data_IF_574452133701
#
_entry.id   IF_574452133701
#
_cell.length_a   1.000
_cell.length_b   1.000
_cell.length_c   1.000
_cell.angle_alpha   90.00
_cell.angle_beta   90.00
_cell.angle_gamma   90.00
#
_symmetry.space_group_name_H-M   'P 1'
#
loop_
_entity.id
_entity.type
_entity.pdbx_description
1 polymer ?
#
# COMPACT_ATOMS: atom_id res chain seq x y z
N UNK A 1 21.70 23.45 24.26
CA UNK A 1 21.90 22.60 24.81
C UNK A 1 20.98 21.00 24.61
N UNK A 2 20.57 21.40 23.34
CA UNK A 2 19.78 19.92 22.74
C UNK A 2 21.14 19.03 21.93
N UNK A 3 21.73 19.88 21.41
CA UNK A 3 23.07 18.68 20.30
C UNK A 3 24.30 18.31 21.38
N UNK A 4 24.42 18.83 22.91
CA UNK A 4 25.71 18.22 23.62
C UNK A 4 25.02 16.97 24.43
N UNK A 5 23.68 16.89 24.48
CA UNK A 5 23.15 15.69 24.80
C UNK A 5 23.14 14.31 23.98
N UNK A 6 22.92 14.73 22.63
CA UNK A 6 23.08 13.89 21.26
C UNK A 6 24.21 13.03 21.39
N UNK A 7 25.30 14.65 21.29
CA UNK A 7 26.50 13.48 20.92
C UNK A 7 27.62 12.79 22.10
N UNK A 8 26.87 12.87 23.48
CA UNK A 8 27.18 12.55 24.64
C UNK A 8 26.33 10.70 24.38
N UNK A 9 25.35 10.79 23.80
CA UNK A 9 24.67 9.89 24.01
C UNK A 9 24.91 8.92 22.61
N UNK A 10 25.07 9.37 21.40
CA UNK A 10 25.80 8.61 20.72
C UNK A 10 27.15 7.77 21.06
N UNK A 11 28.00 8.54 21.79
CA UNK A 11 29.09 8.21 21.94
C UNK A 11 29.39 7.12 23.21
N UNK A 12 28.04 7.14 23.96
CA UNK A 12 28.06 5.96 24.87
C UNK A 12 28.23 4.81 24.25
N UNK A 13 27.36 4.50 23.15
CA UNK A 13 27.33 3.23 22.54
C UNK A 13 28.69 2.52 22.41
N UNK A 14 29.11 3.45 21.57
CA UNK A 14 30.52 3.04 21.46
C UNK A 14 31.21 2.95 22.54
N UNK A 15 31.76 3.49 23.80
CA UNK A 15 32.43 3.09 24.98
C UNK A 15 31.56 2.11 25.45
N UNK A 16 29.94 1.83 25.43
CA UNK A 16 29.99 0.48 25.83
C UNK A 16 29.98 -0.86 25.26
N UNK A 17 30.35 -1.14 23.96
CA UNK A 17 30.67 -2.32 23.32
C UNK A 17 31.62 -2.29 22.95
N UNK A 18 33.09 -1.32 23.27
CA UNK A 18 34.39 -1.91 23.33
C UNK A 18 34.84 -2.76 24.37
N UNK A 19 34.39 -3.17 25.46
CA UNK A 19 34.34 -4.24 26.10
C UNK A 19 33.97 -5.72 25.51
N UNK A 20 33.33 -5.27 24.24
CA UNK A 20 32.35 -6.91 23.85
C UNK A 20 33.18 -7.11 22.57
N UNK A 21 34.57 -6.22 22.06
CA UNK A 21 34.62 -6.83 21.29
C UNK A 21 36.24 -6.87 21.36
N UNK A 22 36.95 -8.05 21.10
CA UNK A 22 37.99 -8.55 21.46
C UNK A 22 39.20 -7.77 21.05
N UNK A 23 38.87 -7.31 19.58
CA UNK A 23 40.18 -6.34 19.68
C UNK A 23 40.20 -4.82 19.79
N UNK A 24 38.96 -3.70 20.69
CA UNK A 24 39.18 -3.12 21.00
C UNK A 24 39.07 -3.34 22.47
N UNK A 25 38.65 -4.30 23.51
CA UNK A 25 38.65 -4.60 25.24
C UNK A 25 40.25 -3.98 25.67
N UNK A 26 40.79 -4.11 25.12
CA UNK A 26 42.22 -3.91 25.76
C UNK A 26 42.38 -2.15 25.90
N UNK A 27 41.81 -1.33 25.13
CA UNK A 27 41.32 0.24 25.59
C UNK A 27 40.62 0.18 26.81
N UNK A 28 39.63 -1.06 27.33
CA UNK A 28 38.93 -0.38 28.54
C UNK A 28 39.76 -0.40 29.80
N UNK A 29 41.24 -0.84 30.02
CA UNK A 29 41.84 -1.03 31.19
C UNK A 29 42.86 -0.06 30.75
N UNK A 30 43.24 0.70 29.93
CA UNK A 30 44.07 1.38 29.82
C UNK A 30 44.22 2.80 29.74
N UNK A 31 43.20 3.90 28.79
CA UNK A 31 43.15 5.02 28.97
C UNK A 31 41.38 5.30 28.22
N UNK A 32 40.84 6.15 28.73
CA UNK A 32 39.55 6.98 28.52
C UNK A 32 39.91 7.61 27.30
N UNK A 33 41.03 8.70 27.38
CA UNK A 33 41.74 9.30 26.17
C UNK A 33 41.61 8.62 24.94
N UNK A 34 42.70 7.26 25.17
CA UNK A 34 42.75 6.30 23.89
C UNK A 34 41.60 6.27 23.32
N UNK A 35 40.32 5.79 24.21
CA UNK A 35 39.22 5.68 23.29
C UNK A 35 38.37 6.55 22.41
N UNK A 36 38.83 7.81 23.13
CA UNK A 36 38.34 9.02 22.07
C UNK A 36 38.88 9.18 21.00
N UNK A 37 40.34 9.26 21.08
CA UNK A 37 41.46 9.59 20.46
C UNK A 37 41.58 8.32 19.12
N UNK A 38 41.03 7.20 19.56
CA UNK A 38 40.49 6.21 18.33
C UNK A 38 39.47 6.31 17.18
N UNK A 39 38.44 6.58 18.38
CA UNK A 39 36.90 6.86 17.73
C UNK A 39 37.30 8.52 16.26
N UNK A 40 37.97 9.32 17.07
CA UNK A 40 38.58 10.32 16.32
C UNK A 40 38.94 10.33 15.17
N UNK A 41 40.43 8.99 15.55
CA UNK A 41 40.99 8.50 14.50
C UNK A 41 40.24 8.10 12.82
N UNK A 42 39.21 7.34 13.90
CA UNK A 42 38.48 6.37 12.53
C UNK A 42 37.65 6.98 12.24
N UNK A 43 37.63 8.31 12.50
CA UNK A 43 36.10 9.18 11.84
C UNK A 43 37.04 10.09 10.91
N UNK A 44 37.62 11.05 11.33
CA UNK A 44 38.88 12.02 10.10
C UNK A 44 39.34 11.04 9.17
N UNK A 45 40.00 9.95 9.49
CA UNK A 45 40.42 8.57 8.45
C UNK A 45 41.98 8.97 7.90
N UNK A 46 42.50 10.38 8.45
CA UNK A 46 43.75 11.00 8.66
C UNK A 46 44.40 10.05 9.60
N UNK A 47 45.50 9.11 8.45
CA UNK A 47 46.66 8.63 9.98
C UNK A 47 47.28 9.08 10.81
N UNK A 48 47.03 10.25 10.94
CA UNK A 48 48.09 11.02 11.99
C UNK A 48 47.56 10.49 13.12
N UNK A 49 49.13 9.89 14.17
CA UNK A 49 49.03 9.55 15.06
C UNK A 49 48.65 10.66 16.04
N UNK A 50 47.15 10.10 16.83
CA UNK A 50 46.99 11.07 17.47
C UNK A 50 47.97 10.94 19.44
N UNK A 51 47.50 11.76 20.14
CA UNK A 51 48.20 12.29 21.32
C UNK A 51 47.70 10.88 21.88
N UNK A 52 48.06 9.29 22.05
CA UNK A 52 48.14 8.07 22.48
C UNK A 52 48.94 7.89 24.21
N UNK A 53 48.05 7.61 25.24
CA UNK A 53 48.65 7.66 26.42
C UNK A 53 49.55 6.16 26.34
N UNK A 54 48.49 5.13 25.48
CA UNK A 54 48.90 3.81 25.64
C UNK A 54 50.09 3.22 24.86
N UNK A 55 50.71 2.47 24.47
CA UNK A 55 51.97 1.81 23.80
C UNK A 55 51.37 0.95 22.78
N UNK A 56 51.15 1.29 21.69
CA UNK A 56 50.34 0.67 20.87
C UNK A 56 51.52 0.45 19.52
N UNK A 57 51.65 -0.57 19.11
CA UNK A 57 52.03 -0.82 17.63
C UNK A 57 51.41 -0.73 16.31
N UNK A 58 51.85 -0.17 15.19
CA UNK A 58 51.14 0.48 14.53
C UNK A 58 49.93 -0.71 13.38
N UNK A 59 50.25 -1.69 13.90
CA UNK A 59 49.80 -3.41 13.53
C UNK A 59 48.50 -3.11 14.52
N UNK A 60 48.54 -2.96 15.54
CA UNK A 60 47.17 -2.94 16.84
C UNK A 60 46.35 -1.87 16.20
N UNK A 61 47.04 -0.33 16.22
CA UNK A 61 46.36 0.71 16.75
C UNK A 61 45.69 0.85 15.18
N UNK A 62 46.16 0.34 13.93
CA UNK A 62 45.14 0.31 12.38
C UNK A 62 44.50 -0.94 12.98
N UNK A 63 44.35 -1.68 13.27
CA UNK A 63 43.17 -2.82 13.65
C UNK A 63 42.30 -2.18 14.37
N UNK A 64 42.52 -1.45 15.38
CA UNK A 64 41.74 -0.82 16.34
C UNK A 64 40.58 0.31 15.84
N UNK A 65 41.22 1.35 14.55
CA UNK A 65 40.62 2.36 14.24
C UNK A 65 39.74 1.75 12.89
N UNK A 66 40.14 0.54 12.40
CA UNK A 66 39.59 -0.08 11.59
C UNK A 66 38.74 -0.96 11.94
N UNK A 67 38.31 -1.37 13.08
CA UNK A 67 37.26 -2.19 13.92
C UNK A 67 36.12 -0.79 14.40
N UNK A 68 37.00 0.12 14.76
CA UNK A 68 36.04 1.28 15.55
C UNK A 68 35.43 1.87 14.47
N UNK A 69 36.27 2.53 13.27
CA UNK A 69 35.27 2.73 11.72
C UNK A 69 34.04 1.77 11.53
N UNK A 70 33.86 0.84 11.72
CA UNK A 70 32.73 -0.08 11.36
C UNK A 70 31.52 -0.01 12.17
N UNK A 71 32.14 -0.06 13.69
CA UNK A 71 31.35 0.23 14.93
C UNK A 71 30.68 1.24 14.85
N UNK A 72 31.29 2.10 14.18
CA UNK A 72 30.43 4.12 13.97
C UNK A 72 29.54 3.56 12.69
N UNK A 73 29.82 2.95 12.03
CA UNK A 73 28.69 2.78 10.98
C UNK A 73 27.82 1.87 11.71
N UNK A 74 27.69 0.81 12.39
CA UNK A 74 27.04 -0.18 12.68
C UNK A 74 25.95 0.73 14.26
N UNK A 75 26.64 1.74 15.44
CA UNK A 75 25.90 2.70 15.73
C UNK A 75 25.10 3.45 14.99
N UNK A 76 25.42 4.13 13.79
CA UNK A 76 24.30 4.56 12.80
C UNK A 76 22.98 4.24 13.08
N UNK A 77 23.37 3.04 12.19
CA UNK A 77 22.14 2.34 12.00
C UNK A 77 21.29 2.06 13.18
N UNK A 78 21.51 1.15 14.26
CA UNK A 78 20.95 1.01 15.61
C UNK A 78 20.62 2.75 16.34
N UNK A 79 21.07 3.74 16.05
CA UNK A 79 20.33 5.06 16.42
C UNK A 79 19.11 5.42 15.70
N UNK A 80 19.50 4.77 14.22
CA UNK A 80 18.57 5.25 13.15
C UNK A 80 16.92 4.39 13.32
N UNK A 81 17.23 2.92 13.84
CA UNK A 81 16.67 1.98 14.02
C UNK A 81 15.69 2.28 15.58
N UNK A 82 16.28 3.12 16.34
CA UNK A 82 16.16 3.65 17.45
C UNK A 82 14.91 4.58 18.11
N UNK A 83 15.12 5.70 16.54
CA UNK A 83 14.85 6.73 16.37
C UNK A 83 13.44 6.50 16.20
N UNK A 84 13.60 5.45 15.00
CA UNK A 84 12.11 5.02 14.21
C UNK A 84 11.17 4.32 15.10
N UNK A 85 11.95 3.37 15.98
CA UNK A 85 11.03 2.50 16.82
C UNK A 85 10.22 3.79 17.74
N UNK A 86 11.10 4.50 18.45
CA UNK A 86 10.56 5.40 18.74
C UNK A 86 9.28 6.47 17.95
N UNK A 87 10.11 6.94 17.65
CA UNK A 87 8.64 7.78 16.36
C UNK A 87 7.42 6.93 16.25
N UNK A 88 7.81 5.86 15.96
CA UNK A 88 6.53 4.78 15.21
C UNK A 88 5.85 4.50 16.70
N UNK A 89 6.33 4.57 17.76
CA UNK A 89 5.79 4.11 19.10
C UNK A 89 4.74 5.56 20.06
N UNK A 90 5.26 6.73 19.28
CA UNK A 90 4.55 8.21 19.88
C UNK A 90 3.60 8.05 18.85
N UNK A 91 3.55 7.69 17.64
CA UNK A 91 2.53 7.97 16.67
C UNK A 91 1.26 7.01 16.88
N UNK A 92 0.31 8.05 17.11
CA UNK A 92 -1.14 7.16 17.44
C UNK A 92 -1.69 6.17 15.65
N UNK A 93 -2.24 5.09 16.43
CA UNK A 93 -2.64 4.29 15.60
C UNK A 93 -4.03 4.76 14.21
N UNK A 94 -4.62 5.98 15.09
CA UNK A 94 -5.74 6.53 13.90
C UNK A 94 -4.97 7.58 12.93
N UNK A 95 -3.99 8.41 13.04
CA UNK A 95 -2.94 9.02 11.53
C UNK A 95 -1.48 8.26 11.15
N UNK A 96 -1.72 6.83 11.29
CA UNK A 96 -0.97 6.31 11.04
C UNK A 96 -0.95 5.91 9.50
N UNK A 97 0.21 5.68 8.45
CA UNK A 97 0.27 6.04 6.93
C UNK A 97 0.79 4.66 6.86
N UNK A 98 1.76 3.89 8.14
CA UNK A 98 2.62 2.61 7.73
C UNK A 98 2.10 1.70 8.90
N UNK A 99 2.50 0.25 8.34
CA UNK A 99 2.51 -0.81 9.82
C UNK A 99 3.01 -0.49 10.55
N UNK A 100 2.88 -0.66 12.13
CA UNK A 100 3.58 -0.57 13.19
C UNK A 100 5.65 -0.75 12.97
N UNK A 101 6.16 -0.03 13.21
CA UNK A 101 7.70 -0.60 13.51
C UNK A 101 7.65 -0.91 14.76
N UNK A 102 8.34 -2.37 15.21
CA UNK A 102 8.73 -2.25 16.59
C UNK A 102 10.41 -2.89 16.58
N UNK A 103 10.56 -3.14 15.57
CA UNK A 103 12.63 -3.68 15.60
C UNK A 103 12.98 -2.18 16.61
N UNK A 104 13.71 -2.71 17.62
CA UNK A 104 14.49 -1.96 18.94
C UNK A 104 15.92 -1.64 18.33
N UNK A 105 16.71 -0.46 18.89
CA UNK A 105 18.23 -0.46 18.50
C UNK A 105 18.04 0.07 20.10
N UNK A 106 18.88 -1.22 20.52
CA UNK A 106 19.22 -1.07 22.12
C UNK A 106 21.08 -1.11 21.83
N UNK A 107 21.30 -0.94 23.49
CA UNK A 107 23.13 -1.13 23.67
C UNK A 107 23.39 -2.64 23.88
N UNK A 108 22.10 -3.62 23.91
CA UNK A 108 22.05 -5.14 23.43
C UNK A 108 22.60 -5.15 22.04
N UNK A 109 21.80 -4.67 21.26
CA UNK A 109 22.01 -5.06 19.63
C UNK A 109 23.50 -5.04 19.53
N UNK A 110 23.73 -2.84 19.86
CA UNK A 110 25.37 -3.16 19.58
C UNK A 110 26.46 -4.03 19.99
N UNK A 111 26.33 -4.63 21.54
CA UNK A 111 27.23 -5.43 21.63
C UNK A 111 26.78 -6.88 21.20
N UNK A 112 26.15 -7.13 20.94
CA UNK A 112 25.91 -8.53 20.14
C UNK A 112 26.57 -8.21 18.63
N UNK A 113 26.59 -7.09 18.15
CA UNK A 113 27.08 -6.99 16.59
C UNK A 113 28.32 -6.67 16.63
N UNK A 114 28.81 -6.16 17.74
CA UNK A 114 30.29 -5.41 18.26
C UNK A 114 30.84 -7.02 18.32
N UNK A 115 31.04 -7.79 18.71
CA UNK A 115 30.92 -9.31 19.29
C UNK A 115 32.15 -9.86 17.91
N UNK A 116 30.98 -9.49 16.90
CA UNK A 116 31.47 -10.11 15.68
C UNK A 116 32.17 -9.50 14.71
N UNK A 117 32.03 -8.26 15.04
CA UNK A 117 32.95 -7.40 13.96
C UNK A 117 34.44 -7.34 13.85
N UNK A 118 35.36 -7.46 13.05
CA UNK A 118 36.49 -7.76 12.56
C UNK A 118 37.41 -6.89 11.46
N UNK A 119 38.11 -6.07 12.14
CA UNK A 119 39.04 -5.21 10.89
C UNK A 119 38.81 -5.61 9.97
N UNK A 120 39.53 -6.94 9.03
CA UNK A 120 39.58 -7.46 7.69
C UNK A 120 38.27 -7.23 7.34
N UNK A 121 36.69 -7.47 7.54
CA UNK A 121 35.40 -7.09 6.95
C UNK A 121 35.98 -5.81 5.87
N UNK A 122 34.65 -6.61 4.88
CA UNK A 122 34.10 -5.65 3.87
C UNK A 122 32.97 -4.85 4.20
N UNK A 123 32.77 -3.69 3.53
CA UNK A 123 31.21 -2.86 3.97
C UNK A 123 30.00 -3.43 3.97
N UNK A 124 30.10 -5.17 2.83
CA UNK A 124 29.07 -6.06 2.14
C UNK A 124 28.74 -6.76 3.37
N UNK A 125 30.17 -7.51 4.08
CA UNK A 125 30.01 -8.63 4.77
C UNK A 125 29.74 -7.82 6.54
N UNK A 126 30.14 -6.55 6.73
CA UNK A 126 29.55 -5.80 7.80
C UNK A 126 27.75 -5.31 7.80
N UNK A 127 27.22 -4.95 6.09
CA UNK A 127 25.93 -4.87 5.82
C UNK A 127 25.20 -6.32 6.53
N UNK A 128 26.10 -7.37 6.12
CA UNK A 128 25.45 -9.13 5.95
C UNK A 128 25.36 -8.57 7.60
N UNK A 129 26.19 -8.32 8.35
CA UNK A 129 26.34 -8.90 9.85
C UNK A 129 24.85 -7.84 10.95
N UNK A 130 24.56 -6.88 10.32
CA UNK A 130 23.44 -6.28 10.69
C UNK A 130 22.22 -6.42 10.25
N UNK A 131 21.91 -7.05 9.38
CA UNK A 131 20.63 -7.10 8.80
C UNK A 131 20.45 -8.86 9.52
N UNK A 132 21.45 -9.72 9.20
CA UNK A 132 21.52 -10.67 10.17
C UNK A 132 20.85 -11.14 11.54
N UNK A 133 21.32 -9.75 12.23
CA UNK A 133 21.32 -9.35 13.54
C UNK A 133 19.34 -9.07 13.85
N UNK A 134 19.58 -8.41 12.78
CA UNK A 134 17.86 -7.92 12.45
C UNK A 134 16.73 -8.80 12.26
N UNK A 135 16.89 -9.55 11.13
CA UNK A 135 16.53 -10.67 10.96
C UNK A 135 15.82 -11.67 12.07
N UNK A 136 17.26 -11.78 12.72
CA UNK A 136 16.95 -13.01 14.07
C UNK A 136 15.69 -11.97 15.37
N UNK A 137 16.13 -10.78 15.35
CA UNK A 137 15.25 -10.26 16.11
C UNK A 137 14.22 -10.47 15.94
N UNK A 138 13.37 -9.73 14.43
CA UNK A 138 12.46 -10.05 14.06
C UNK A 138 11.23 -11.31 13.58
N UNK A 139 11.84 -12.55 14.12
CA UNK A 139 11.45 -13.31 14.23
C UNK A 139 9.94 -13.67 14.88
N UNK A 140 10.69 -13.09 16.11
CA UNK A 140 9.82 -12.95 17.73
C UNK A 140 8.37 -11.58 17.39
N UNK A 141 8.17 -11.38 15.93
CA UNK A 141 7.30 -10.28 15.61
C UNK A 141 6.29 -10.95 14.72
N UNK A 142 6.18 -12.16 14.57
CA UNK A 142 5.73 -13.31 13.62
C UNK A 142 5.10 -12.80 12.52
N UNK A 143 3.19 -11.85 12.58
CA UNK A 143 2.77 -11.86 11.50
C UNK A 143 3.04 -10.13 11.01
N UNK A 144 4.19 -9.42 12.36
CA UNK A 144 4.85 -8.34 11.85
C UNK A 144 6.33 -8.07 11.07
N UNK A 145 6.63 -9.37 10.74
CA UNK A 145 8.14 -9.54 10.33
C UNK A 145 8.26 -8.70 9.65
N UNK A 146 7.74 -9.05 8.08
CA UNK A 146 7.49 -8.59 6.68
C UNK A 146 8.08 -7.55 6.94
N UNK A 147 6.78 -6.50 7.20
CA UNK A 147 6.77 -4.93 7.33
C UNK A 147 7.81 -4.36 7.91
N UNK A 148 8.20 -5.40 9.12
CA UNK A 148 9.62 -4.65 9.61
C UNK A 148 11.53 -4.60 9.38
N UNK A 149 11.16 -5.74 8.39
CA UNK A 149 11.92 -5.95 7.88
C UNK A 149 12.25 -5.03 6.82
N UNK A 150 11.18 -4.69 5.65
CA UNK A 150 10.83 -3.50 4.63
C UNK A 150 11.48 -2.52 5.48
N UNK A 151 10.97 -1.95 6.17
CA UNK A 151 10.94 -0.69 6.95
C UNK A 151 12.50 -0.46 7.44
N UNK A 152 12.85 -1.59 8.38
CA UNK A 152 14.35 -1.60 8.66
C UNK A 152 15.23 -1.05 7.40
N UNK A 153 15.40 -2.38 5.95
CA UNK A 153 16.02 -1.73 4.99
C UNK A 153 15.98 -0.61 4.33
N UNK A 154 14.79 -0.62 4.63
CA UNK A 154 14.06 0.95 3.86
C UNK A 154 15.16 2.39 4.56
N UNK A 155 15.16 1.98 6.00
CA UNK A 155 16.18 2.78 6.89
C UNK A 155 17.43 2.97 6.77
N UNK A 156 17.63 1.74 6.13
CA UNK A 156 19.64 1.35 6.12
C UNK A 156 19.74 1.89 4.15
N UNK A 157 18.73 2.41 3.15
CA UNK A 157 19.10 2.49 2.13
C UNK A 157 19.27 0.91 1.05
N UNK A 158 18.88 0.29 1.27
CA UNK A 158 19.30 -1.08 0.89
C UNK A 158 18.26 -1.81 0.00
N UNK A 159 16.75 -1.61 0.01
CA UNK A 159 15.98 -2.30 -0.65
C UNK A 159 15.79 -2.63 -2.11
N UNK A 160 15.84 -3.83 -2.24
CA UNK A 160 16.08 -4.16 -3.67
C UNK A 160 14.54 -3.76 -4.26
N UNK A 161 14.42 -3.50 -5.57
CA UNK A 161 12.89 -3.03 -6.84
C UNK A 161 12.51 -3.73 -5.75
N UNK A 162 12.11 -5.18 -5.80
CA UNK A 162 11.40 -5.76 -5.61
C UNK A 162 10.83 -5.90 -4.28
N UNK A 163 11.20 -5.38 -3.26
CA UNK A 163 11.17 -5.19 -2.13
C UNK A 163 10.60 -4.12 -1.64
N UNK A 164 10.95 -2.56 -2.25
CA UNK A 164 10.34 -1.57 -2.57
C UNK A 164 9.15 -1.77 -3.23
N UNK A 165 8.55 -2.77 -4.17
CA UNK A 165 7.32 -2.37 -4.58
C UNK A 165 6.17 -3.32 -3.64
N UNK A 166 6.74 -4.51 -3.00
CA UNK A 166 6.49 -5.28 -1.94
C UNK A 166 5.84 -4.29 -0.57
N UNK A 167 7.01 -3.29 -0.38
CA UNK A 167 6.40 -2.39 0.84
C UNK A 167 5.82 -1.22 0.58
N UNK A 168 5.76 -1.46 -1.04
CA UNK A 168 4.88 -0.42 -0.69
C UNK A 168 3.15 -0.15 -1.10
N UNK A 169 3.62 -1.89 -1.24
CA UNK A 169 1.99 -2.39 -1.29
C UNK A 169 1.17 -3.00 0.13
N UNK A 170 2.45 -2.57 0.78
CA UNK A 170 1.98 -3.26 2.12
C UNK A 170 1.32 -1.97 3.10
N UNK A 171 2.13 -0.84 2.18
CA UNK A 171 1.71 0.39 3.06
C UNK A 171 0.16 0.53 2.34
N UNK A 172 -0.35 0.99 0.65
CA UNK A 172 -1.10 0.65 0.55
C UNK A 172 -2.21 -0.14 0.71
N UNK A 173 -2.14 -1.75 1.03
CA UNK A 173 -2.85 -1.87 1.45
C UNK A 173 -3.51 -1.81 3.16
N UNK A 174 -2.01 -1.53 3.84
CA UNK A 174 -2.22 -0.72 5.57
C UNK A 174 -3.54 0.45 5.32
N UNK A 175 -3.47 1.58 4.50
CA UNK A 175 -3.81 2.67 4.57
C UNK A 175 -5.47 2.39 4.36
N UNK A 176 -5.93 1.71 3.28
CA UNK A 176 -7.06 1.01 2.93
C UNK A 176 -7.92 0.75 4.08
N UNK A 177 -7.00 -0.02 4.69
CA UNK A 177 -7.44 -1.01 6.03
C UNK A 177 -8.04 -0.29 7.37
N UNK A 178 -6.67 1.35 7.38
CA UNK A 178 -6.77 2.37 8.13
C UNK A 178 -8.05 2.73 7.92
N UNK A 179 -8.18 3.43 7.04
CA UNK A 179 -9.54 4.14 6.59
C UNK A 179 -10.45 3.38 6.78
N UNK A 180 -11.15 1.64 6.63
CA UNK A 180 -11.93 1.40 6.65
C UNK A 180 -12.20 1.27 9.07
N UNK A 181 -11.34 1.02 9.43
CA UNK A 181 -10.84 1.54 10.78
C UNK A 181 -11.47 2.53 11.49
N UNK A 182 -11.10 3.99 10.73
CA UNK A 182 -11.54 4.88 11.20
C UNK A 182 -12.96 5.45 10.73
N UNK A 183 -14.05 4.69 9.89
CA UNK A 183 -15.01 4.56 9.66
C UNK A 183 -15.98 3.37 10.83
N UNK A 184 -15.42 2.71 11.08
CA UNK A 184 -15.98 1.62 12.19
C UNK A 184 -16.03 1.95 13.86
N UNK A 185 -17.31 3.05 13.74
CA UNK A 185 -18.14 3.38 15.25
C UNK A 185 -18.95 3.66 14.26
N UNK A 186 -20.49 3.14 14.49
CA UNK A 186 -21.71 3.24 14.46
C UNK A 186 -22.32 3.59 13.16
N UNK A 187 -21.66 4.03 11.80
CA UNK A 187 -22.38 4.17 10.68
C UNK A 187 -22.02 3.36 9.68
N UNK A 188 -23.01 2.43 9.62
CA UNK A 188 -23.42 1.34 8.41
C UNK A 188 -23.59 2.20 7.27
N UNK A 189 -23.88 3.26 6.86
CA UNK A 189 -23.78 3.80 5.80
C UNK A 189 -22.48 4.55 5.20
N UNK A 190 -22.04 5.29 6.12
CA UNK A 190 -20.21 5.54 5.84
C UNK A 190 -19.52 4.25 5.44
N UNK A 191 -19.68 2.98 5.65
CA UNK A 191 -19.08 1.66 5.03
C UNK A 191 -19.69 1.66 3.68
N UNK A 192 -20.86 1.85 3.43
CA UNK A 192 -21.46 1.38 2.30
C UNK A 192 -20.89 2.87 1.17
N UNK A 193 -20.62 3.99 1.64
CA UNK A 193 -20.49 5.25 0.96
C UNK A 193 -18.87 4.99 0.63
N UNK A 194 -17.84 4.40 1.58
CA UNK A 194 -16.39 3.86 1.31
C UNK A 194 -16.51 2.70 0.24
N UNK A 195 -17.70 1.49 0.69
CA UNK A 195 -17.76 0.35 -0.52
C UNK A 195 -17.89 1.18 -2.28
N UNK A 196 -18.43 1.79 -1.96
CA UNK A 196 -19.22 2.93 -3.33
C UNK A 196 -17.78 3.54 -4.00
N UNK A 197 -17.60 4.29 -3.22
CA UNK A 197 -15.82 4.83 -3.41
C UNK A 197 -15.08 4.01 -3.62
N UNK A 198 -14.82 2.60 -3.41
CA UNK A 198 -13.76 1.85 -4.05
C UNK A 198 -14.14 1.17 -4.96
N UNK A 199 -15.48 0.96 -5.31
CA UNK A 199 -15.93 0.77 -6.50
C UNK A 199 -15.95 1.69 -7.61
N UNK A 200 -15.87 2.96 -7.49
CA UNK A 200 -15.49 3.80 -7.99
C UNK A 200 -13.80 3.92 -8.64
N UNK A 201 -12.88 3.59 -7.49
CA UNK A 201 -11.37 3.50 -7.30
C UNK A 201 -11.15 2.05 -8.51
N UNK A 202 -11.84 0.91 -8.60
CA UNK A 202 -11.47 -0.02 -8.80
C UNK A 202 -11.95 -0.12 -10.49
N UNK A 203 -13.43 0.54 -10.84
CA UNK A 203 -13.26 1.05 -12.35
C UNK A 203 -12.73 2.09 -12.70
N UNK A 204 -11.10 3.22 -11.94
CA UNK A 204 -10.83 3.67 -12.92
C UNK A 204 -9.46 3.10 -12.78
N UNK A 205 -9.12 2.25 -12.42
CA UNK A 205 -8.16 0.86 -11.93
C UNK A 205 -8.03 0.22 -13.79
N UNK A 206 -9.20 -0.10 -13.44
CA UNK A 206 -9.59 -1.21 -15.04
C UNK A 206 -9.31 0.13 -15.75
N UNK A 207 -10.11 1.31 -15.92
CA UNK A 207 -9.81 1.92 -17.30
C UNK A 207 -8.53 2.08 -17.73
N UNK A 208 -7.80 2.50 -16.46
CA UNK A 208 -5.93 3.09 -16.79
C UNK A 208 -5.62 1.68 -17.67
N UNK A 209 -5.85 0.37 -17.19
CA UNK A 209 -5.00 -0.88 -17.27
C UNK A 209 -5.55 -1.28 -18.76
N UNK A 210 -6.64 -0.93 -19.19
CA UNK A 210 -7.61 -0.71 -20.25
C UNK A 210 -6.83 0.16 -21.42
N UNK A 211 -6.76 1.12 -21.49
CA UNK A 211 -6.41 2.60 -22.18
C UNK A 211 -5.07 2.16 -22.40
N UNK A 212 -3.99 1.98 -21.65
CA UNK A 212 -2.78 1.20 -21.61
C UNK A 212 -2.70 0.06 -22.77
N UNK A 213 -3.94 -1.22 -22.49
CA UNK A 213 -3.65 -1.80 -23.21
C UNK A 213 -4.11 -1.75 -24.63
N UNK A 214 -4.93 -0.66 -25.20
CA UNK A 214 -5.40 -0.14 -26.24
C UNK A 214 -4.64 0.46 -27.10
N UNK A 215 -3.58 1.70 -26.37
CA UNK A 215 -2.57 2.32 -26.78
C UNK A 215 -1.30 1.24 -27.16
N UNK A 216 -0.79 -0.01 -26.66
CA UNK A 216 -0.30 -1.04 -27.14
C UNK A 216 -1.09 -1.68 -28.36
N UNK A 217 -1.98 -1.65 -28.18
CA UNK A 217 -2.88 -2.58 -29.84
C UNK A 217 -2.64 -1.43 -31.22
N UNK A 218 -2.93 -0.51 -30.80
CA UNK A 218 -2.72 0.60 -31.76
C UNK A 218 -1.03 1.01 -32.31
N UNK A 219 -0.36 0.78 -31.48
CA UNK A 219 1.46 1.21 -31.40
C UNK A 219 2.14 0.23 -32.51
N UNK A 220 1.47 -0.88 -32.40
CA UNK A 220 1.69 -2.43 -33.41
C UNK A 220 1.45 -2.14 -34.52
N UNK A 221 1.98 -1.28 -35.55
CA UNK A 221 0.97 -1.08 -36.87
C UNK A 221 2.07 -2.25 -37.54
N UNK A 222 0.98 -3.92 -37.59
CA UNK A 222 1.42 -4.36 -38.68
C UNK A 222 0.11 -4.89 -39.27
N UNK A 223 -0.12 -5.11 -40.02
CA UNK A 223 -1.53 -5.81 -40.87
C UNK A 223 -2.89 -5.78 -40.84
N UNK A 224 -3.85 -4.80 -41.58
CA UNK A 224 -4.99 -5.74 -42.18
C UNK A 224 -6.16 -5.56 -40.71
N UNK A 225 -5.60 -4.44 -39.78
CA UNK A 225 -6.55 -4.58 -38.67
C UNK A 225 -7.13 -3.29 -38.14
N UNK A 226 -7.03 -2.22 -39.18
CA UNK A 226 -6.75 -0.76 -39.07
C UNK A 226 -9.04 -0.60 -38.94
N UNK A 227 -9.49 -1.02 -39.49
CA UNK A 227 -11.24 -1.09 -39.51
C UNK A 227 -11.79 -1.78 -37.83
N UNK A 228 -11.12 -2.80 -37.72
CA UNK A 228 -11.66 -3.46 -36.82
C UNK A 228 -11.28 -2.77 -35.07
N UNK A 229 -9.80 -2.08 -35.39
CA UNK A 229 -9.25 -1.48 -34.17
C UNK A 229 -9.90 -0.26 -34.24
N UNK A 230 -10.20 0.59 -35.15
CA UNK A 230 -11.06 1.67 -34.95
C UNK A 230 -12.15 1.66 -34.58
N UNK A 231 -13.09 0.25 -34.88
CA UNK A 231 -14.64 0.55 -34.89
C UNK A 231 -14.21 -0.43 -33.40
N UNK A 232 -13.56 -0.98 -32.71
CA UNK A 232 -13.08 -1.20 -31.16
C UNK A 232 -13.02 -0.16 -30.23
N UNK A 233 -11.89 0.90 -31.01
CA UNK A 233 -11.37 1.92 -30.44
C UNK A 233 -12.80 2.61 -29.95
N UNK A 234 -13.79 3.26 -31.22
CA UNK A 234 -14.50 3.83 -30.99
C UNK A 234 -15.67 3.36 -30.09
N UNK A 235 -16.05 1.95 -30.04
CA UNK A 235 -17.25 1.21 -28.74
C UNK A 235 -16.13 1.76 -27.40
N UNK A 236 -15.00 1.64 -27.49
CA UNK A 236 -14.14 1.28 -26.10
C UNK A 236 -13.88 2.93 -25.80
N UNK A 237 -14.28 3.87 -26.60
CA UNK A 237 -14.31 5.52 -26.03
C UNK A 237 -15.78 5.59 -25.43
N UNK A 238 -16.51 4.84 -26.34
CA UNK A 238 -17.87 5.23 -25.66
C UNK A 238 -17.89 4.31 -24.46
N UNK A 239 -17.20 2.69 -23.79
CA UNK A 239 -17.43 2.04 -22.46
C UNK A 239 -16.51 2.91 -21.71
N UNK A 240 -15.74 3.64 -21.73
CA UNK A 240 -14.96 4.54 -21.29
C UNK A 240 -15.31 5.94 -20.85
N UNK A 241 -16.52 6.56 -21.91
CA UNK A 241 -17.33 7.57 -21.19
C UNK A 241 -18.66 6.82 -20.60
N UNK A 242 -19.03 5.81 -20.37
CA UNK A 242 -20.03 5.46 -19.84
C UNK A 242 -19.56 5.20 -18.60
N UNK A 243 -18.88 4.65 -18.18
CA UNK A 243 -17.51 4.22 -17.10
C UNK A 243 -17.27 5.58 -16.21
N UNK A 244 -16.85 6.47 -16.70
CA UNK A 244 -16.48 7.92 -16.53
C UNK A 244 -17.74 8.26 -16.32
N UNK A 245 -19.06 8.34 -16.51
CA UNK A 245 -20.37 8.72 -16.26
C UNK A 245 -21.25 8.04 -15.23
N UNK A 246 -20.69 6.69 -14.64
CA UNK A 246 -20.99 6.38 -13.76
C UNK A 246 -20.54 6.50 -12.71
N UNK A 247 -18.93 6.94 -12.61
CA UNK A 247 -17.96 7.62 -11.51
C UNK A 247 -18.44 8.82 -11.44
N UNK A 248 -19.17 9.54 -12.32
CA UNK A 248 -19.43 10.89 -11.64
C UNK A 248 -20.81 10.88 -10.76
N UNK A 249 -21.48 10.25 -11.53
CA UNK A 249 -23.57 9.97 -11.14
C UNK A 249 -22.56 9.24 -9.43
N UNK A 250 -22.15 8.61 -9.04
CA UNK A 250 -21.55 7.68 -7.55
C UNK A 250 -20.71 8.74 -7.17
N UNK A 251 -19.95 9.37 -7.25
CA UNK A 251 -19.41 10.52 -6.66
C UNK A 251 -20.27 11.71 -6.37
N UNK A 252 -21.06 11.86 -7.14
CA UNK A 252 -22.05 13.28 -6.87
C UNK A 252 -23.24 12.75 -5.89
N UNK A 253 -23.72 11.50 -6.50
CA UNK A 253 -24.81 10.27 -5.04
C UNK A 253 -24.03 10.49 -3.82
N UNK A 254 -22.83 10.57 -3.67
CA UNK A 254 -22.08 10.03 -2.41
C UNK A 254 -21.92 11.47 -1.91
N UNK A 255 -21.84 12.69 -2.58
CA UNK A 255 -21.71 14.13 -1.98
C UNK A 255 -23.21 14.37 -1.72
N UNK A 256 -24.36 14.26 -1.95
CA UNK A 256 -25.42 14.36 -2.31
C UNK A 256 -25.84 13.83 -0.73
N UNK A 257 -25.58 12.18 -0.40
CA UNK A 257 -25.87 11.39 0.79
C UNK A 257 -24.87 12.18 1.67
N UNK A 258 -23.56 12.55 1.88
CA UNK A 258 -22.95 13.09 2.80
C UNK A 258 -23.62 14.46 3.56
N UNK A 259 -23.55 15.29 2.22
CA UNK A 259 -24.84 16.60 2.58
C UNK A 259 -26.16 16.41 3.40
N UNK A 260 -26.83 15.31 2.62
CA UNK A 260 -28.19 15.21 3.80
C UNK A 260 -27.94 14.93 4.82
N UNK A 261 -26.78 13.95 5.33
CA UNK A 261 -26.50 13.71 6.61
C UNK A 261 -26.26 14.34 7.75
N UNK A 262 -25.13 15.46 6.94
CA UNK A 262 -24.42 16.66 7.87
C UNK A 262 -25.63 17.63 7.67
N UNK A 263 -26.67 17.93 7.01
CA UNK A 263 -27.99 18.47 7.47
C UNK A 263 -28.87 17.63 8.47
N UNK A 264 -28.77 16.50 7.97
CA UNK A 264 -29.75 15.84 9.20
C UNK A 264 -28.92 15.64 10.85
N UNK A 265 -27.71 15.90 10.82
CA UNK A 265 -26.87 16.51 12.53
C UNK A 265 -27.30 17.26 12.91
N UNK A 266 -27.18 18.95 11.82
CA UNK A 266 -27.43 19.82 12.30
C UNK A 266 -28.88 19.89 13.17
N UNK A 267 -29.61 19.06 12.14
CA UNK A 267 -31.32 19.06 12.58
C UNK A 267 -31.37 18.72 14.29
N UNK A 268 -30.63 17.86 14.20
CA UNK A 268 -30.54 17.10 15.52
C UNK A 268 -29.93 17.60 16.95
N UNK A 269 -29.24 18.41 16.37
CA UNK A 269 -28.47 19.65 17.84
C UNK A 269 -29.13 20.86 17.78
N UNK A 270 -30.60 20.98 17.74
CA UNK A 270 -30.95 22.55 17.36
C UNK A 270 -32.48 21.90 18.89
N UNK A 271 -32.72 21.19 19.29
CA UNK A 271 -33.74 20.72 19.99
C UNK A 271 -33.71 20.85 21.22
N UNK A 272 -34.45 21.73 22.17
CA UNK A 272 -34.34 21.56 23.72
C UNK A 272 -35.14 20.66 24.37
N UNK A 273 -34.49 19.75 25.18
CA UNK A 273 -35.17 18.92 26.05
C UNK A 273 -35.99 19.92 27.39
N UNK A 274 -37.20 19.22 27.13
CA UNK A 274 -38.90 19.72 28.02
C UNK A 274 -38.63 18.69 28.93
N UNK A 275 -38.60 18.21 30.04
CA UNK A 275 -38.54 17.69 31.36
C UNK A 275 -39.72 16.99 31.90
N UNK A 276 -40.50 15.73 32.13
CA UNK A 276 -41.39 14.97 32.36
C UNK A 276 -42.78 15.57 32.20
N UNK A 277 -43.67 14.16 32.01
CA UNK A 277 -44.76 13.93 32.67
C UNK A 277 -45.01 12.96 32.90
N UNK A 278 -45.64 11.45 33.66
CA UNK A 278 -46.70 10.86 33.52
C UNK A 278 -47.76 10.78 33.58
N UNK A 279 -48.54 10.19 32.23
CA UNK A 279 -49.99 9.94 32.53
C UNK A 279 -50.74 9.36 31.33
N UNK A 280 -51.09 8.04 31.58
CA UNK A 280 -52.26 7.07 31.59
C UNK A 280 -52.86 6.93 30.18
N UNK A 281 -53.15 5.44 29.80
CA UNK A 281 -53.53 5.12 28.67
C UNK A 281 -55.40 5.35 28.57
N UNK A 282 -55.75 6.09 27.38
CA UNK A 282 -57.03 5.42 26.92
C UNK A 282 -56.93 5.40 25.51
N UNK A 283 -56.99 4.15 25.07
CA UNK A 283 -57.77 3.81 23.55
C UNK A 283 -58.94 3.85 23.56
N UNK A 284 -58.75 4.52 22.13
CA UNK A 284 -60.24 4.66 21.29
C UNK A 284 -59.73 4.65 19.83
N UNK A 285 -60.69 3.23 19.28
CA UNK A 285 -60.09 2.81 17.93
C UNK A 285 -61.46 3.21 17.03
N UNK A 286 -60.32 4.49 15.82
CA UNK A 286 -60.47 4.28 14.62
C UNK A 286 -59.49 4.72 14.06
N UNK A 287 -58.55 3.99 13.48
CA UNK A 287 -57.53 5.03 12.64
C UNK A 287 -57.26 3.81 11.57
N UNK A 288 -57.69 3.70 10.11
CA UNK A 288 -57.41 2.85 9.05
C UNK A 288 -56.07 3.35 8.98
N UNK A 289 -54.94 2.77 9.36
CA UNK A 289 -53.27 3.13 9.09
C UNK A 289 -53.74 2.34 7.55
N UNK A 290 -53.68 2.89 6.23
CA UNK A 290 -53.46 2.87 5.26
C UNK A 290 -52.09 3.36 5.11
N UNK A 291 -51.20 2.08 4.89
CA UNK A 291 -50.22 2.61 4.63
C UNK A 291 -50.37 2.57 3.59
N UNK A 292 -49.78 3.86 2.55
CA UNK A 292 -49.49 3.98 1.47
C UNK A 292 -47.86 4.24 1.10
N UNK A 293 -47.41 2.87 0.75
CA UNK A 293 -46.10 2.54 0.26
C UNK A 293 -46.11 3.01 -0.76
N UNK A 294 -45.49 4.67 -1.03
CA UNK A 294 -45.11 5.37 -2.15
C UNK A 294 -43.41 5.11 -2.08
N UNK A 295 -42.93 4.41 -3.13
CA UNK A 295 -41.86 4.57 -3.20
C UNK A 295 -41.00 6.00 -3.33
N UNK A 296 -40.25 5.93 -2.56
CA UNK A 296 -39.50 7.44 -2.27
C UNK A 296 -39.50 8.10 -4.14
N UNK A 297 -39.56 9.81 -4.49
CA UNK A 297 -39.26 10.06 -4.96
C UNK A 297 -38.12 10.11 -5.89
N UNK A 298 -36.67 9.62 -5.20
CA UNK A 298 -35.58 9.55 -5.16
C UNK A 298 -35.35 7.95 -6.14
N UNK A 299 -35.86 7.26 -5.02
CA UNK A 299 -36.03 5.73 -6.02
C UNK A 299 -36.84 5.23 -7.17
N UNK A 300 -37.87 6.22 -7.51
CA UNK A 300 -39.13 6.26 -8.61
C UNK A 300 -38.04 7.30 -9.64
N UNK A 301 -36.97 8.19 -9.52
CA UNK A 301 -36.29 8.48 -10.26
C UNK A 301 -34.75 7.77 -10.82
N UNK A 302 -34.38 6.62 -9.78
CA UNK A 302 -33.37 5.72 -9.89
C UNK A 302 -34.61 4.41 -10.91
N UNK A 303 -35.51 4.01 -10.62
CA UNK A 303 -35.87 2.88 -11.11
C UNK A 303 -36.30 4.06 -12.82
N UNK A 304 -36.65 4.90 -13.00
CA UNK A 304 -37.05 5.99 -14.50
C UNK A 304 -35.72 6.20 -15.21
N UNK A 305 -34.16 6.10 -14.64
CA UNK A 305 -33.18 6.03 -14.83
C UNK A 305 -32.57 4.54 -15.17
N UNK A 306 -33.26 3.86 -14.43
CA UNK A 306 -32.56 2.31 -14.75
C UNK A 306 -33.51 1.57 -15.79
N UNK A 307 -34.74 1.80 -16.09
CA UNK A 307 -35.65 1.75 -17.04
C UNK A 307 -35.38 2.46 -18.39
N UNK A 308 -34.65 3.81 -18.75
CA UNK A 308 -34.15 4.62 -19.53
C UNK A 308 -32.89 3.86 -19.83
N UNK A 309 -31.98 3.20 -18.94
CA UNK A 309 -30.99 2.47 -19.12
C UNK A 309 -31.36 1.26 -20.33
N UNK A 310 -32.04 0.36 -19.29
CA UNK A 310 -32.82 -0.89 -19.83
C UNK A 310 -32.99 -0.52 -21.25
N UNK A 311 -33.84 0.52 -21.72
CA UNK A 311 -34.11 0.53 -23.21
C UNK A 311 -33.32 1.07 -23.92
N UNK A 312 -32.09 2.18 -23.82
CA UNK A 312 -30.72 2.09 -24.61
C UNK A 312 -29.99 0.90 -24.88
N UNK A 313 -30.07 0.03 -23.60
CA UNK A 313 -29.17 -1.26 -23.78
C UNK A 313 -29.59 -2.26 -24.84
N UNK A 314 -31.57 -2.52 -24.31
CA UNK A 314 -32.49 -3.05 -25.71
C UNK A 314 -32.31 -2.73 -26.75
N UNK A 315 -32.66 -1.45 -26.80
CA UNK A 315 -32.48 -1.08 -28.39
C UNK A 315 -31.44 -1.29 -29.32
N UNK A 316 -30.47 -1.35 -28.96
CA UNK A 316 -29.17 -1.70 -30.17
C UNK A 316 -29.72 -3.43 -30.27
N UNK A 317 -29.89 -3.79 -29.31
CA UNK A 317 -30.32 -5.73 -29.44
C UNK A 317 -31.69 -5.87 -30.17
N UNK A 318 -32.57 -5.23 -29.89
CA UNK A 318 -33.73 -5.13 -31.01
C UNK A 318 -33.72 -4.74 -32.55
N UNK A 319 -32.62 -3.63 -32.99
CA UNK A 319 -31.85 -2.91 -33.81
C UNK A 319 -30.50 -4.01 -34.97
N UNK A 320 -29.96 -4.82 -33.81
CA UNK A 320 -29.09 -6.00 -34.15
C UNK A 320 -29.72 -7.17 -34.48
N UNK A 321 -31.03 -7.23 -34.23
CA UNK A 321 -32.01 -8.73 -35.01
C UNK A 321 -32.05 -8.21 -35.91
N UNK A 322 -32.36 -6.72 -36.48
CA UNK A 322 -32.32 -6.39 -37.93
C UNK A 322 -30.86 -6.11 -38.97
N UNK A 323 -29.95 -5.69 -37.99
CA UNK A 323 -28.44 -5.98 -38.74
C UNK A 323 -28.07 -7.17 -38.77
N UNK A 324 -28.37 -8.65 -38.07
CA UNK A 324 -27.27 -9.44 -38.52
C UNK A 324 -28.40 -9.94 -39.06
N UNK A 325 -29.75 -10.47 -40.18
CA UNK A 325 -30.30 -10.52 -40.84
C UNK A 325 -29.83 -10.71 -41.76
N UNK A 326 -29.14 -10.02 -42.58
CA UNK A 326 -28.58 -10.27 -43.68
C UNK A 326 -27.56 -11.43 -43.28
N UNK A 327 -26.32 -11.22 -42.96
CA UNK A 327 -25.31 -11.46 -42.63
C UNK A 327 -25.50 -13.21 -41.90
N UNK A 328 -26.55 -13.44 -41.42
CA UNK A 328 -27.43 -14.77 -41.55
C UNK A 328 -27.40 -15.43 -42.38
N UNK A 329 -28.18 -14.72 -42.79
CA UNK A 329 -28.83 -15.01 -44.35
C UNK A 329 -28.15 -15.79 -45.45
N UNK A 330 -26.76 -14.73 -45.51
CA UNK A 330 -25.39 -15.36 -46.54
C UNK A 330 -25.49 -16.43 -45.86
N UNK A 331 -24.80 -16.49 -44.37
CA UNK A 331 -24.18 -17.65 -43.59
C UNK A 331 -25.17 -19.04 -43.72
N UNK A 332 -26.33 -18.58 -43.95
CA UNK A 332 -27.11 -20.11 -43.96
C UNK A 332 -26.87 -20.37 -45.76
N UNK A 333 -26.99 -19.78 -46.47
CA UNK A 333 -26.75 -19.94 -47.43
C UNK A 333 -25.51 -20.68 -47.76
N UNK A 334 -24.07 -20.37 -47.22
CA UNK A 334 -23.22 -20.73 -47.27
C UNK A 334 -22.86 -21.98 -46.54
N UNK A 335 -23.41 -22.00 -45.78
CA UNK A 335 -23.78 -23.62 -45.13
C UNK A 335 -24.35 -24.51 -45.40
N UNK A 336 -25.55 -24.27 -46.34
CA UNK A 336 -26.10 -24.92 -47.00
C UNK A 336 -25.76 -25.30 -48.59
N UNK A 337 -25.29 -24.90 -49.09
CA UNK A 337 -24.41 -24.71 -50.45
C UNK A 337 -22.70 -26.07 -49.93
N UNK A 338 -22.16 -25.60 -48.39
CA UNK A 338 -21.10 -26.30 -47.96
C UNK A 338 -21.58 -28.09 -47.45
N UNK A 339 -22.78 -28.04 -46.79
CA UNK A 339 -23.87 -29.52 -47.10
C UNK A 339 -23.98 -30.00 -48.52
N UNK A 340 -24.67 -29.54 -48.98
CA UNK A 340 -24.97 -29.84 -50.15
C UNK A 340 -23.44 -30.63 -51.17
N UNK A 341 -22.30 -29.99 -51.06
CA UNK A 341 -21.15 -29.85 -51.71
C UNK A 341 -20.76 -31.32 -50.67
N UNK A 342 -20.46 -31.38 -49.77
CA UNK A 342 -19.62 -32.48 -48.81
C UNK A 342 -20.92 -33.34 -49.06
N UNK A 343 -22.14 -33.82 -48.65
CA UNK A 343 -23.47 -35.06 -49.86
C UNK A 343 -22.70 -35.02 -50.83
N UNK A 344 -22.56 -34.23 -51.79
CA UNK A 344 -22.58 -34.81 -53.40
C UNK A 344 -20.93 -35.59 -53.19
N UNK A 345 -19.88 -35.25 -52.52
CA UNK A 345 -18.98 -35.78 -52.31
C UNK A 345 -18.54 -36.89 -51.68
N UNK A 346 -19.50 -37.13 -51.04
CA UNK A 346 -19.82 -38.24 -50.51
C UNK A 346 -20.90 -39.32 -51.14
N UNK A 347 -21.81 -38.76 -51.95
CA UNK A 347 -22.30 -39.38 -53.02
C UNK A 347 -21.14 -40.01 -53.85
N UNK A 348 -20.42 -39.48 -54.50
CA UNK A 348 -18.92 -39.90 -55.51
C UNK A 348 -18.29 -40.86 -54.85
N UNK A 349 -17.95 -40.53 -53.11
CA UNK A 349 -17.29 -41.97 -52.69
C UNK A 349 -18.12 -43.16 -52.72
N UNK A 350 -19.23 -43.14 -52.88
CA UNK A 350 -20.06 -44.34 -52.30
C UNK A 350 -20.50 -45.13 -54.08
N UNK A 351 -20.21 -44.09 -55.36
CA UNK A 351 -19.86 -44.46 -56.35
C UNK A 351 -18.49 -45.39 -56.97
N UNK A 352 -17.35 -44.93 -56.53
CA UNK A 352 -16.29 -45.79 -56.70
C UNK A 352 -15.82 -47.17 -55.84
#
# INVERSE_FOLDING_TARGET
MIGEHADAFEMSYLENCITSNPVLNPLSSRSQKDIYTIIQMAQDGTGERGDLEGNYSVEELNEMVSTMKKLIRVRDVILSVNREYIRSAAQSDDYRTEPAFKLQGSYRNMNRIAEKVFAVMNDKELETLIVSNYENDAQTLTSDTEANLLKFKELMGILTEAELERWNDIKKSFRKNQQLKSVGGEDRLAQAVLQLSNVGEGLQDIRETMDAGISRLTAEKETNLDLYAKDFAERFQHLAESLNTIQTALTSGTKDVTTLVEQSLKSRSEQPIPVSKTEETTLLPDDKITIVNKIPRSLLNVLETQFDLMQGWLQPLLTSTHANQAEFKELRELITRCLNDYNALLKRMDDE
#
